data_IF_163221488911
#
_entry.id   IF_163221488911
#
_cell.length_a   1.000
_cell.length_b   1.000
_cell.length_c   1.000
_cell.angle_alpha   90.00
_cell.angle_beta   90.00
_cell.angle_gamma   90.00
#
_symmetry.space_group_name_H-M   'P 1'
#
loop_
_entity.id
_entity.type
_entity.pdbx_description
1 polymer ?
#
# COMPACT_ATOMS: atom_id res chain seq x y z
N UNK A 1 20.25 2.36 1.60
CA UNK A 1 19.33 1.82 2.31
C UNK A 1 18.29 3.14 3.16
N UNK A 2 17.80 3.42 1.77
CA UNK A 2 17.26 4.93 1.53
C UNK A 2 15.65 4.96 1.14
N UNK A 3 14.94 4.11 2.11
CA UNK A 3 13.81 3.10 2.13
C UNK A 3 12.54 3.95 2.15
N UNK A 4 12.89 4.11 3.63
CA UNK A 4 11.09 5.25 3.99
C UNK A 4 11.33 6.46 3.10
N UNK A 5 11.82 7.59 3.66
CA UNK A 5 11.95 9.12 3.06
C UNK A 5 12.29 8.87 1.55
N UNK A 6 12.42 7.98 0.78
CA UNK A 6 13.17 7.71 -0.57
C UNK A 6 11.62 7.77 -1.68
N UNK A 7 10.61 6.98 -0.71
CA UNK A 7 9.33 6.36 -1.39
C UNK A 7 8.66 7.78 -1.33
N UNK A 8 8.72 8.47 -0.05
CA UNK A 8 7.51 9.78 0.25
C UNK A 8 7.62 10.63 -0.78
N UNK A 9 9.04 11.06 -1.19
CA UNK A 9 9.54 12.16 -1.63
C UNK A 9 9.52 12.19 -3.26
N UNK A 10 9.32 10.70 -3.57
CA UNK A 10 9.49 10.30 -5.27
C UNK A 10 7.78 10.42 -5.61
N UNK A 11 6.77 9.53 -4.62
CA UNK A 11 5.37 9.60 -5.16
C UNK A 11 5.09 10.80 -4.94
N UNK A 12 4.66 11.86 -4.31
CA UNK A 12 4.49 13.06 -3.76
C UNK A 12 4.26 13.73 -5.73
N UNK A 13 5.03 13.66 -5.99
CA UNK A 13 5.28 15.13 -7.66
C UNK A 13 4.10 14.01 -8.80
N UNK A 14 3.41 12.84 -8.26
CA UNK A 14 2.95 11.63 -8.85
C UNK A 14 1.32 11.86 -8.55
N UNK A 15 1.24 11.96 -7.12
CA UNK A 15 -0.35 11.36 -6.55
C UNK A 15 -0.88 13.20 -7.25
N UNK A 16 -2.23 13.18 -7.36
CA UNK A 16 -2.92 11.80 -6.79
C UNK A 16 -2.80 10.84 -8.37
N UNK A 17 -2.60 9.34 -7.58
CA UNK A 17 -2.57 7.94 -8.62
C UNK A 17 -3.87 7.42 -8.22
N UNK A 18 -4.91 7.42 -9.05
CA UNK A 18 -5.74 6.86 -9.25
C UNK A 18 -6.14 5.21 -9.50
N UNK A 19 -6.70 4.43 -8.47
CA UNK A 19 -6.81 2.93 -8.75
C UNK A 19 -7.63 2.60 -9.46
N UNK A 20 -6.85 1.99 -10.92
CA UNK A 20 -8.00 1.65 -11.74
C UNK A 20 -8.65 -0.23 -11.73
N UNK A 21 -7.78 -0.71 -10.59
CA UNK A 21 -7.95 -2.32 -10.34
C UNK A 21 -7.44 -2.55 -9.05
N UNK A 22 -8.09 -3.89 -8.67
CA UNK A 22 -7.71 -4.57 -7.26
C UNK A 22 -7.25 -5.68 -8.23
N UNK A 23 -6.46 -6.97 -7.40
CA UNK A 23 -6.21 -7.90 -7.26
C UNK A 23 -5.93 -9.13 -5.81
N UNK A 24 -6.71 -9.77 -5.72
CA UNK A 24 -7.18 -10.14 -4.54
C UNK A 24 -6.56 -11.55 -4.67
N UNK A 25 -5.38 -12.17 -4.19
CA UNK A 25 -4.92 -13.61 -4.08
C UNK A 25 -4.62 -14.05 -2.76
N UNK A 26 -5.57 -14.51 -1.93
CA UNK A 26 -5.81 -14.32 -0.87
C UNK A 26 -4.50 -14.96 0.29
N UNK A 27 -3.85 -14.73 1.23
CA UNK A 27 -4.44 -12.96 1.59
C UNK A 27 -3.69 -11.88 1.52
N UNK A 28 -3.06 -12.04 0.03
CA UNK A 28 -2.18 -11.18 -0.96
C UNK A 28 -3.11 -9.86 -1.37
N UNK A 29 -2.66 -8.66 -1.32
CA UNK A 29 -3.54 -7.44 -1.97
C UNK A 29 -2.72 -6.96 -3.05
N UNK A 30 -2.78 -6.84 -4.25
CA UNK A 30 -2.38 -6.09 -5.10
C UNK A 30 -3.32 -4.63 -5.91
N UNK A 31 -2.66 -3.67 -5.63
CA UNK A 31 -3.58 -2.40 -6.14
C UNK A 31 -2.96 -2.00 -7.36
N UNK A 32 -3.32 -1.97 -8.27
CA UNK A 32 -3.13 -1.26 -10.03
C UNK A 32 -3.53 -0.33 -9.84
N UNK A 33 -2.86 0.65 -10.77
CA UNK A 33 -3.16 1.94 -12.07
C UNK A 33 -2.74 2.00 -12.87
N UNK A 34 -2.84 3.12 -13.67
CA UNK A 34 -2.10 3.69 -14.43
C UNK A 34 -0.70 3.83 -14.89
N UNK A 35 0.53 2.89 -14.92
CA UNK A 35 1.88 2.95 -14.76
C UNK A 35 2.41 2.85 -13.19
N UNK A 36 1.29 2.04 -12.40
CA UNK A 36 1.74 2.03 -11.21
C UNK A 36 1.56 0.78 -10.30
N UNK A 37 1.92 0.09 -9.61
CA UNK A 37 1.05 -0.46 -8.72
C UNK A 37 1.96 -0.70 -7.09
N UNK A 38 1.32 -1.27 -6.20
CA UNK A 38 1.22 -1.53 -4.79
C UNK A 38 0.75 -3.04 -4.83
N UNK A 39 1.84 -4.33 -4.36
CA UNK A 39 1.73 -5.26 -3.52
C UNK A 39 1.56 -5.58 -2.05
N UNK A 40 0.73 -5.89 -1.41
CA UNK A 40 0.80 -5.78 -0.39
C UNK A 40 0.89 -7.72 0.54
N UNK A 41 1.91 -8.12 0.86
CA UNK A 41 1.98 -9.43 0.68
C UNK A 41 2.27 -9.63 2.38
N UNK A 42 3.03 -8.62 3.51
CA UNK A 42 3.05 -8.89 4.44
C UNK A 42 1.58 -8.11 5.34
N UNK A 43 1.26 -8.63 6.62
CA UNK A 43 -0.08 -7.81 7.32
C UNK A 43 -0.38 -6.44 6.85
N UNK A 44 -1.63 -6.27 6.63
CA UNK A 44 -2.39 -4.98 6.15
C UNK A 44 -3.80 -4.94 6.29
N UNK A 45 -4.45 -3.78 6.91
CA UNK A 45 -5.40 -3.40 7.19
C UNK A 45 -6.04 -1.96 6.10
N UNK A 46 -7.31 -2.54 5.89
CA UNK A 46 -7.87 -0.95 5.32
C UNK A 46 -8.30 -0.45 6.46
N UNK A 47 -8.66 0.69 6.14
CA UNK A 47 -9.56 1.76 6.89
C UNK A 47 -10.42 2.32 6.52
N UNK A 48 -11.79 3.47 6.32
CA UNK A 48 -12.46 4.16 6.33
C UNK A 48 -12.74 4.62 7.38
N UNK A 49 -11.92 6.00 7.69
CA UNK A 49 -11.49 6.90 8.56
C UNK A 49 -11.56 5.86 9.65
N UNK A 50 -12.01 5.49 10.78
CA UNK A 50 -11.28 5.04 11.97
C UNK A 50 -11.84 3.44 12.27
N UNK A 51 -12.68 3.10 10.53
CA UNK A 51 -13.35 1.90 10.85
C UNK A 51 -12.44 0.81 9.72
N UNK A 52 -12.27 -0.50 10.38
CA UNK A 52 -11.57 -1.27 9.67
C UNK A 52 -12.66 -2.05 8.93
N UNK A 53 -12.47 -1.81 7.33
CA UNK A 53 -13.30 -2.69 6.73
C UNK A 53 -12.76 -3.96 6.04
N UNK A 54 -11.59 -4.50 6.45
CA UNK A 54 -10.67 -4.86 5.62
C UNK A 54 -9.21 -5.55 6.43
N UNK A 55 -8.90 -7.03 6.65
CA UNK A 55 -7.60 -7.16 7.29
C UNK A 55 -7.14 -8.42 6.57
N UNK A 56 -5.56 -8.25 6.33
CA UNK A 56 -4.80 -9.75 5.60
C UNK A 56 -5.65 -11.16 6.07
N UNK A 57 -6.22 -11.18 7.18
CA UNK A 57 -6.91 -12.00 8.00
C UNK A 57 -8.30 -12.85 8.04
N UNK A 58 -8.76 -11.76 7.10
CA UNK A 58 -10.13 -11.91 7.25
C UNK A 58 -10.69 -12.39 6.03
N UNK A 59 -11.34 -13.70 6.25
CA UNK A 59 -11.96 -14.09 5.61
C UNK A 59 -13.10 -13.51 4.31
N UNK A 60 -13.57 -12.48 4.63
CA UNK A 60 -14.23 -11.32 3.95
C UNK A 60 -13.55 -10.58 2.99
N UNK A 61 -12.70 -10.51 2.91
CA UNK A 61 -11.70 -9.24 2.90
C UNK A 61 -12.17 -9.45 1.38
N UNK A 62 -11.86 -10.09 0.60
CA UNK A 62 -12.29 -10.57 -0.96
C UNK A 62 -13.25 -9.43 -1.31
N UNK A 63 -14.53 -9.65 -0.92
CA UNK A 63 -15.72 -8.78 -0.81
C UNK A 63 -15.75 -7.30 -0.78
N UNK A 64 -14.33 -6.98 -0.05
CA UNK A 64 -14.50 -5.16 0.13
C UNK A 64 -13.74 -5.09 -0.61
N UNK A 65 -12.31 -5.50 -1.07
CA UNK A 65 -11.08 -4.43 -1.26
C UNK A 65 -11.20 -4.17 -2.82
N UNK A 66 -12.48 -4.78 -3.56
CA UNK A 66 -13.32 -4.08 -4.69
C UNK A 66 -13.46 -2.91 -4.61
N UNK A 67 -14.19 -2.47 -3.68
CA UNK A 67 -14.15 -0.85 -3.14
C UNK A 67 -13.17 -0.02 -3.20
N UNK A 68 -12.19 -0.41 -3.62
CA UNK A 68 -10.43 0.52 -3.20
C UNK A 68 -10.20 0.98 -5.00
N UNK A 69 -11.24 0.24 -5.99
CA UNK A 69 -11.26 0.71 -7.68
C UNK A 69 -11.87 1.88 -7.46
N UNK A 70 -11.74 2.89 -7.45
CA UNK A 70 -11.65 4.26 -8.43
C UNK A 70 -11.48 5.28 -6.89
N UNK A 71 -10.44 5.09 -5.93
CA UNK A 71 -9.99 5.73 -4.73
C UNK A 71 -8.82 6.31 -5.56
N UNK A 72 -8.19 7.65 -4.85
CA UNK A 72 -6.63 7.92 -5.23
C UNK A 72 -6.02 7.24 -4.30
N UNK A 73 -4.56 7.31 -4.26
CA UNK A 73 -3.45 7.25 -3.30
C UNK A 73 -3.22 8.77 -3.35
N UNK A 74 -3.09 9.20 -2.12
CA UNK A 74 -2.32 10.65 -2.06
C UNK A 74 -1.31 10.78 -1.43
N UNK A 75 -0.66 9.88 -0.38
CA UNK A 75 0.47 10.20 -0.24
C UNK A 75 0.70 8.47 0.30
N UNK A 76 1.98 8.73 1.12
CA UNK A 76 2.41 7.57 1.64
C UNK A 76 3.29 7.95 3.03
N UNK A 77 2.66 7.54 4.11
CA UNK A 77 3.91 7.55 5.31
C UNK A 77 4.34 6.99 6.09
N UNK A 78 5.48 6.77 7.12
CA UNK A 78 6.01 5.91 7.50
C UNK A 78 6.33 6.55 9.35
N UNK A 79 5.05 5.35 9.97
CA UNK A 79 5.51 5.73 11.03
C UNK A 79 6.86 5.59 12.08
N UNK A 80 7.66 4.86 11.10
CA UNK A 80 8.97 4.42 11.92
C UNK A 80 10.27 5.20 10.85
N UNK A 81 10.72 5.89 10.66
CA UNK A 81 11.90 6.32 9.97
C UNK A 81 12.75 5.50 9.46
N UNK A 82 13.31 4.48 11.13
CA UNK A 82 14.03 3.79 10.65
C UNK A 82 13.99 2.34 10.07
N UNK A 83 12.61 2.66 9.72
CA UNK A 83 12.07 0.78 9.13
C UNK A 83 10.58 1.02 8.46
N UNK A 84 11.21 0.23 7.03
CA UNK A 84 10.30 0.98 5.86
C UNK A 84 9.07 -0.61 5.50
N UNK A 85 9.40 -1.23 6.62
CA UNK A 85 8.12 -2.42 6.61
C UNK A 85 7.31 -1.81 6.95
N UNK A 86 6.88 -0.80 8.00
CA UNK A 86 5.86 -0.50 8.43
C UNK A 86 5.53 0.85 7.77
N UNK A 87 4.15 0.84 6.48
CA UNK A 87 3.65 2.16 6.29
C UNK A 87 2.53 2.32 5.73
N UNK A 88 2.00 3.79 5.75
CA UNK A 88 0.40 4.09 5.60
C UNK A 88 0.15 4.31 3.98
N UNK A 89 -0.48 4.12 3.21
CA UNK A 89 -0.65 4.56 2.06
C UNK A 89 -2.14 5.17 2.47
N UNK A 90 -2.29 6.56 1.96
CA UNK A 90 -3.06 7.39 2.32
C UNK A 90 -4.12 7.53 0.73
N UNK A 91 -5.42 6.95 0.95
CA UNK A 91 -5.85 7.20 -0.03
C UNK A 91 -7.23 8.50 0.25
N UNK A 92 -7.88 8.35 -0.77
CA UNK A 92 -8.86 9.56 -0.82
C UNK A 92 -9.87 9.64 -0.18
N UNK A 93 -10.37 8.18 0.80
CA UNK A 93 -11.90 7.87 1.70
C UNK A 93 -10.75 7.04 2.25
N UNK A 94 -9.17 6.79 2.92
CA UNK A 94 -9.29 6.58 3.90
C UNK A 94 -7.60 6.18 4.38
N UNK A 95 -7.27 4.92 4.50
CA UNK A 95 -5.47 4.49 4.26
C UNK A 95 -5.58 2.74 4.27
N UNK A 96 -4.75 2.58 4.16
CA UNK A 96 -3.88 1.05 3.90
C UNK A 96 -2.75 1.42 4.92
N UNK A 97 -2.76 0.34 6.10
CA UNK A 97 -1.51 0.26 7.00
C UNK A 97 -1.05 -1.09 6.95
N UNK A 98 0.05 -1.36 6.01
CA UNK A 98 0.95 -2.42 6.11
C UNK A 98 1.86 -2.39 7.47
N UNK A 99 1.95 -3.50 7.76
CA UNK A 99 2.50 -4.13 9.30
C UNK A 99 3.66 -5.18 8.84
N UNK A 100 5.12 -5.04 9.12
CA UNK A 100 5.42 -6.22 8.87
C UNK A 100 5.94 -6.95 10.39
N UNK A 101 6.10 -8.25 10.57
CA UNK A 101 6.27 -9.37 11.74
C UNK A 101 8.00 -8.60 11.75
N UNK A 102 8.52 -8.25 11.19
CA UNK A 102 9.86 -8.05 11.26
C UNK A 102 10.97 -9.38 11.12
N UNK A 103 10.38 -10.64 10.71
CA UNK A 103 10.76 -11.73 10.24
C UNK A 103 11.88 -12.00 9.00
N UNK A 104 11.81 -10.53 8.65
CA UNK A 104 12.76 -10.21 7.43
C UNK A 104 11.86 -10.88 5.60
N UNK A 105 10.45 -11.01 5.30
CA UNK A 105 10.12 -11.03 3.96
C UNK A 105 9.48 -9.73 3.67
N UNK A 106 9.65 -9.59 2.50
CA UNK A 106 8.38 -7.92 2.25
C UNK A 106 7.85 -8.02 2.39
N UNK A 107 7.55 -6.75 2.96
CA UNK A 107 5.95 -6.82 3.45
C UNK A 107 4.96 -5.95 2.19
N UNK A 108 5.33 -5.36 1.56
CA UNK A 108 4.75 -4.56 0.57
C UNK A 108 5.82 -3.73 -0.77
N UNK A 109 5.75 -4.00 -1.59
CA UNK A 109 6.48 -3.45 -2.77
C UNK A 109 5.64 -2.45 -3.63
N UNK A 110 6.43 -1.15 -3.85
CA UNK A 110 6.03 -0.37 -4.65
C UNK A 110 6.22 0.25 -6.07
N UNK A 111 5.72 -0.05 -7.41
CA UNK A 111 6.35 0.64 -8.67
C UNK A 111 5.61 1.28 -9.52
N UNK A 112 6.60 2.20 -9.97
CA UNK A 112 5.79 2.99 -10.97
C UNK A 112 7.10 3.36 -12.03
N UNK A 113 6.26 3.35 -13.59
CA UNK A 113 7.30 3.20 -14.82
C UNK A 113 8.09 4.35 -15.07
N UNK A 114 7.64 5.98 -14.43
CA UNK A 114 8.32 6.92 -14.35
C UNK A 114 9.45 7.15 -13.09
N UNK A 115 9.45 6.20 -12.24
CA UNK A 115 10.60 6.20 -11.34
C UNK A 115 11.54 4.95 -11.45
N UNK A 116 12.01 3.97 -12.65
CA UNK A 116 12.68 3.68 -12.77
C UNK A 116 13.43 2.42 -11.16
N UNK A 117 12.60 2.47 -10.60
CA UNK A 117 13.14 2.15 -9.01
C UNK A 117 11.63 1.63 -8.26
N UNK A 118 12.21 -0.26 -8.12
CA UNK A 118 11.06 -0.64 -7.27
C UNK A 118 11.06 -0.47 -5.79
N UNK A 119 10.07 0.19 -5.15
CA UNK A 119 10.56 0.19 -3.62
C UNK A 119 9.64 -0.67 -2.22
N UNK A 120 10.62 -1.40 -1.62
CA UNK A 120 10.05 -2.31 -0.99
C UNK A 120 10.25 -1.93 0.31
N UNK A 121 9.26 -2.53 1.46
CA UNK A 121 9.03 -2.27 2.55
C UNK A 121 9.77 -3.87 2.97
N UNK A 122 10.77 -3.87 4.21
CA UNK A 122 11.63 -4.75 4.69
C UNK A 122 11.53 -4.50 5.97
#
# INVERSE_FOLDING_TARGET
>A
MDDATGLAAAIRPLTPLRVQQVEYNAPMLTVVGGGWSVALTGEWTWYRGDQVVAAWGDASAEDAVWDLCGLDLLDVVFPDLGFAGDCVFVLSDGRIEARSDRTGFETWAFEHEALDTVFIGL
#
